data_IF_598992746412
#
_entry.id   IF_598992746412
#
_cell.length_a   1.000
_cell.length_b   1.000
_cell.length_c   1.000
_cell.angle_alpha   90.00
_cell.angle_beta   90.00
_cell.angle_gamma   90.00
#
_symmetry.space_group_name_H-M   'P 1'
#
loop_
_entity.id
_entity.type
_entity.pdbx_description
1 polymer ?
#
# COMPACT_ATOMS: atom_id res chain seq x y z
N UNK A 1 40.97 -32.40 18.83
CA UNK A 1 39.79 -31.79 18.51
C UNK A 1 39.19 -30.96 18.34
N UNK A 2 39.38 -29.94 19.51
CA UNK A 2 38.82 -28.48 18.79
C UNK A 2 38.88 -27.72 17.67
N UNK A 3 40.21 -27.89 17.15
CA UNK A 3 40.36 -27.28 15.89
C UNK A 3 39.25 -27.87 14.76
N UNK A 4 38.53 -29.41 15.03
CA UNK A 4 37.85 -29.94 13.51
C UNK A 4 36.57 -29.37 14.23
N UNK A 5 36.16 -29.36 15.63
CA UNK A 5 34.69 -28.89 15.28
C UNK A 5 34.65 -26.94 15.35
N UNK A 6 35.98 -26.52 15.46
CA UNK A 6 35.84 -25.42 15.29
C UNK A 6 35.66 -24.83 13.08
N UNK A 7 36.46 -25.61 12.54
CA UNK A 7 36.23 -26.02 11.19
C UNK A 7 34.77 -26.29 10.75
N UNK A 8 34.41 -27.15 11.27
CA UNK A 8 32.79 -28.10 11.11
C UNK A 8 31.68 -26.98 11.25
N UNK A 9 32.09 -25.98 12.58
CA UNK A 9 31.25 -24.90 12.48
C UNK A 9 31.02 -23.72 11.48
N UNK A 10 32.57 -23.55 11.30
CA UNK A 10 32.77 -22.56 10.01
C UNK A 10 32.28 -22.84 8.60
N UNK A 11 32.76 -23.86 8.35
CA UNK A 11 31.31 -24.75 7.17
C UNK A 11 29.89 -24.32 7.17
N UNK A 12 29.25 -24.90 8.49
CA UNK A 12 28.21 -25.51 8.81
C UNK A 12 27.05 -23.27 8.76
N UNK A 13 28.36 -22.36 9.09
CA UNK A 13 27.82 -20.98 9.18
C UNK A 13 28.06 -20.85 7.78
N UNK A 14 28.94 -20.92 6.84
CA UNK A 14 28.60 -20.67 5.39
C UNK A 14 27.48 -21.42 4.61
N UNK A 15 27.62 -22.68 4.83
CA UNK A 15 25.98 -23.17 3.84
C UNK A 15 24.91 -22.76 4.68
N UNK A 16 24.80 -22.26 5.80
CA UNK A 16 23.41 -21.30 6.47
C UNK A 16 22.83 -19.88 6.01
N UNK A 17 24.24 -19.40 5.37
CA UNK A 17 24.58 -18.09 4.59
C UNK A 17 24.00 -18.15 3.20
N UNK A 18 24.40 -19.54 2.66
CA UNK A 18 24.53 -20.04 0.92
C UNK A 18 22.86 -20.39 0.82
N UNK A 19 22.50 -21.08 1.83
CA UNK A 19 21.02 -21.33 1.60
C UNK A 19 20.16 -20.30 2.01
N UNK A 20 20.84 -19.01 2.84
CA UNK A 20 19.49 -18.33 2.93
C UNK A 20 19.51 -17.46 1.85
N UNK A 21 21.08 -17.06 1.25
CA UNK A 21 21.08 -16.49 -0.02
C UNK A 21 19.97 -16.87 -1.15
N UNK A 22 20.39 -18.02 -1.29
CA UNK A 22 19.66 -19.28 -2.48
C UNK A 22 18.21 -19.24 -2.09
N UNK A 23 17.25 -18.89 -1.28
CA UNK A 23 16.08 -19.34 -0.44
C UNK A 23 15.68 -17.62 -0.78
N UNK A 24 16.30 -16.84 -0.50
CA UNK A 24 15.66 -15.08 -1.05
C UNK A 24 15.60 -14.72 -2.31
N UNK A 25 16.57 -15.85 -3.46
CA UNK A 25 16.69 -15.60 -4.75
C UNK A 25 15.31 -16.60 -5.42
N UNK A 26 14.98 -17.70 -4.47
CA UNK A 26 13.48 -18.12 -4.78
C UNK A 26 11.99 -17.80 -4.66
N UNK A 27 12.60 -16.28 -3.92
CA UNK A 27 11.31 -15.72 -3.21
C UNK A 27 10.84 -14.66 -4.21
N UNK A 28 12.20 -14.12 -4.64
CA UNK A 28 11.39 -13.15 -5.43
C UNK A 28 11.28 -13.46 -6.87
N UNK A 29 10.31 -12.54 -7.63
CA UNK A 29 10.08 -12.83 -9.03
C UNK A 29 11.29 -12.40 -10.15
N UNK A 30 11.06 -12.65 -11.48
CA UNK A 30 12.07 -12.42 -12.18
C UNK A 30 11.64 -10.57 -12.35
N UNK A 31 13.06 -9.93 -13.00
CA UNK A 31 12.48 -8.42 -13.56
C UNK A 31 11.55 -8.80 -14.76
N UNK A 32 10.59 -8.37 -14.97
CA UNK A 32 10.23 -7.94 -16.26
C UNK A 32 9.70 -6.66 -16.49
N UNK A 33 9.41 -6.35 -18.07
CA UNK A 33 9.34 -4.47 -18.30
C UNK A 33 8.37 -4.94 -19.56
N UNK A 34 6.93 -4.27 -19.17
CA UNK A 34 5.80 -4.55 -20.41
C UNK A 34 6.48 -3.79 -21.64
N UNK A 35 5.76 -4.32 -22.68
CA UNK A 35 5.94 -3.77 -24.14
C UNK A 35 5.81 -2.45 -24.19
N UNK A 36 6.34 -1.96 -24.59
CA UNK A 36 6.26 -0.28 -25.08
C UNK A 36 5.30 -0.47 -25.85
N UNK A 37 3.96 0.48 -25.06
CA UNK A 37 2.29 1.06 -25.87
C UNK A 37 2.46 2.39 -25.58
N UNK A 38 1.59 2.92 -26.42
CA UNK A 38 0.94 4.51 -26.06
C UNK A 38 -0.27 4.01 -25.25
N UNK A 39 -1.03 3.03 -25.11
CA UNK A 39 -2.14 2.91 -24.48
C UNK A 39 -1.73 2.53 -22.95
N UNK A 40 -2.42 3.25 -22.39
CA UNK A 40 -2.16 3.12 -20.79
C UNK A 40 -3.32 1.86 -20.48
N UNK A 41 -2.10 0.90 -19.92
CA UNK A 41 -3.23 -0.46 -19.46
C UNK A 41 -3.01 -0.68 -18.01
N UNK A 42 -3.81 -0.25 -17.37
CA UNK A 42 -3.88 -0.11 -15.64
C UNK A 42 -4.49 -0.81 -14.99
N UNK A 43 -4.42 -1.44 -13.84
CA UNK A 43 -4.76 -2.02 -12.93
C UNK A 43 -4.93 -1.58 -11.78
N UNK A 44 -6.35 -1.50 -11.07
CA UNK A 44 -6.59 -0.89 -9.66
C UNK A 44 -6.25 -2.12 -8.84
N UNK A 45 -5.55 -1.64 -7.63
CA UNK A 45 -4.96 -2.13 -5.99
C UNK A 45 -5.80 -1.98 -5.34
N UNK A 46 -6.88 -2.59 -4.74
CA UNK A 46 -7.83 -2.01 -3.47
C UNK A 46 -6.67 -1.99 -2.26
N UNK A 47 -7.39 -1.10 -1.21
CA UNK A 47 -7.08 -1.65 -0.19
C UNK A 47 -6.29 -2.93 0.86
N UNK A 48 -7.11 -3.91 0.16
CA UNK A 48 -7.34 -4.88 1.15
C UNK A 48 -6.11 -5.97 0.10
N UNK A 49 -6.44 -6.14 -1.14
CA UNK A 49 -5.19 -6.60 -2.14
C UNK A 49 -3.72 -6.34 -1.59
N UNK A 50 -3.81 -4.90 -1.29
CA UNK A 50 -2.78 -3.98 -1.01
C UNK A 50 -2.09 -4.28 0.41
N UNK A 51 -3.05 -4.35 1.48
CA UNK A 51 -2.63 -5.25 2.88
C UNK A 51 -1.84 -6.75 2.57
N UNK A 52 -3.13 -7.54 1.97
CA UNK A 52 -2.08 -8.66 1.60
C UNK A 52 -0.99 -9.12 1.07
N UNK A 53 -1.02 -8.03 0.16
CA UNK A 53 0.70 -8.41 -0.58
C UNK A 53 1.58 -7.87 -0.02
N UNK A 54 1.26 -6.94 0.83
CA UNK A 54 2.22 -6.57 2.12
C UNK A 54 2.58 -7.78 3.33
N UNK A 55 1.58 -8.12 3.71
CA UNK A 55 1.89 -9.40 4.66
C UNK A 55 2.27 -10.51 4.41
N UNK A 56 1.97 -10.99 3.24
CA UNK A 56 2.53 -12.38 2.38
C UNK A 56 3.64 -11.75 1.88
N UNK A 57 4.23 -10.45 1.25
CA UNK A 57 5.32 -10.59 0.56
C UNK A 57 5.09 -10.77 -0.64
N UNK A 58 3.85 -10.83 -1.29
CA UNK A 58 3.86 -11.18 -2.58
C UNK A 58 3.31 -10.10 -3.49
N UNK A 59 3.56 -8.80 -2.89
CA UNK A 59 3.27 -7.83 -4.21
C UNK A 59 4.14 -7.67 -5.42
N UNK A 60 5.61 -8.03 -5.47
CA UNK A 60 6.47 -8.16 -6.22
C UNK A 60 5.89 -9.04 -7.26
N UNK A 61 5.16 -10.56 -6.39
CA UNK A 61 4.66 -11.62 -7.47
C UNK A 61 3.87 -11.26 -8.47
N UNK A 62 2.99 -10.07 -7.89
CA UNK A 62 1.66 -9.95 -8.07
C UNK A 62 2.28 -8.74 -9.25
N UNK A 63 2.83 -7.71 -9.52
CA UNK A 63 2.94 -6.96 -9.97
C UNK A 63 3.98 -7.19 -11.42
N UNK A 64 4.52 -8.39 -11.31
CA UNK A 64 5.44 -9.48 -11.88
C UNK A 64 4.08 -9.99 -12.95
N UNK A 65 3.49 -10.37 -12.69
CA UNK A 65 2.30 -11.17 -13.20
C UNK A 65 1.60 -9.82 -14.36
N UNK A 66 1.07 -9.18 -13.74
CA UNK A 66 0.94 -7.66 -14.25
C UNK A 66 1.62 -6.75 -15.18
N UNK A 67 2.46 -7.16 -15.43
CA UNK A 67 3.93 -7.00 -16.17
C UNK A 67 4.09 -8.12 -17.90
N UNK A 68 4.07 -9.16 -17.14
CA UNK A 68 4.09 -10.55 -18.16
C UNK A 68 2.20 -9.99 -19.04
N UNK A 69 1.53 -9.48 -18.31
CA UNK A 69 0.66 -8.97 -18.90
C UNK A 69 0.26 -8.09 -20.01
N UNK A 70 1.28 -7.44 -19.88
CA UNK A 70 1.71 -6.29 -20.64
C UNK A 70 0.67 -4.73 -20.28
N UNK A 71 0.32 -5.41 -19.07
CA UNK A 71 -0.25 -3.65 -17.32
C UNK A 71 0.97 -3.24 -18.20
N UNK A 72 1.12 -1.41 -17.68
CA UNK A 72 2.00 -0.79 -17.76
C UNK A 72 2.08 0.37 -16.92
N UNK A 73 0.50 0.27 -15.90
CA UNK A 73 0.45 1.05 -14.92
C UNK A 73 -0.64 0.32 -13.60
N UNK A 74 0.00 0.89 -12.36
CA UNK A 74 -0.66 0.22 -11.53
C UNK A 74 -1.40 1.47 -10.34
N UNK A 75 -2.61 1.13 -10.16
CA UNK A 75 -3.60 2.28 -9.15
C UNK A 75 -3.49 1.42 -8.00
N UNK A 76 -2.64 2.21 -7.04
CA UNK A 76 -2.38 1.33 -5.41
C UNK A 76 -3.25 2.13 -4.72
N UNK A 77 -4.09 2.03 -3.83
CA UNK A 77 -4.89 2.37 -2.67
C UNK A 77 -4.52 2.80 -1.84
N UNK A 78 -4.10 3.99 -1.63
CA UNK A 78 -3.07 4.07 -0.26
C UNK A 78 -3.85 5.36 0.44
N UNK A 79 -5.15 5.15 0.43
CA UNK A 79 -5.88 5.23 1.44
C UNK A 79 -7.64 5.37 1.66
N UNK A 80 -7.92 4.60 2.50
CA UNK A 80 -9.21 4.64 2.68
C UNK A 80 -9.24 4.39 3.95
N UNK A 81 -10.75 4.98 4.97
CA UNK A 81 -10.26 5.15 6.31
C UNK A 81 -9.55 5.43 6.85
N UNK A 82 -8.14 6.01 6.37
CA UNK A 82 -6.75 6.04 6.89
C UNK A 82 -5.48 5.88 5.86
N UNK A 83 -4.46 6.03 6.11
CA UNK A 83 -3.34 5.77 5.36
C UNK A 83 -2.94 4.27 5.06
N UNK A 84 -2.42 4.17 4.13
CA UNK A 84 -1.71 2.65 4.19
C UNK A 84 -0.13 3.24 4.67
N UNK A 85 0.51 4.42 4.57
CA UNK A 85 1.75 4.79 4.68
C UNK A 85 2.05 5.61 6.32
N UNK A 86 3.07 5.62 6.73
CA UNK A 86 3.08 6.80 7.90
C UNK A 86 2.63 7.78 7.66
N UNK A 87 1.60 8.58 8.35
CA UNK A 87 1.69 9.93 8.60
C UNK A 87 1.28 10.75 9.15
N UNK A 88 1.45 11.85 9.75
CA UNK A 88 1.55 12.88 11.23
C UNK A 88 0.16 13.25 11.04
N UNK A 89 -0.83 13.04 10.32
CA UNK A 89 -1.82 13.73 9.86
C UNK A 89 -3.24 13.40 9.49
N UNK A 90 -2.77 11.99 9.37
CA UNK A 90 -4.19 10.97 9.12
C UNK A 90 -3.55 9.79 9.61
N UNK A 91 -4.70 8.94 10.48
CA UNK A 91 -5.04 7.91 10.87
C UNK A 91 -4.73 6.98 10.31
N UNK A 92 -3.44 5.77 10.58
CA UNK A 92 -3.64 4.61 9.54
C UNK A 92 -4.86 3.66 9.63
N UNK A 93 -4.61 3.29 8.44
CA UNK A 93 -5.82 2.30 8.55
C UNK A 93 -5.93 1.05 8.90
N UNK A 94 -6.70 0.58 9.52
CA UNK A 94 -6.89 -0.61 10.19
C UNK A 94 -6.29 -1.90 9.99
N UNK A 95 -6.17 -2.12 8.47
CA UNK A 95 -5.95 -3.61 7.78
C UNK A 95 -4.81 -3.06 8.10
N UNK A 96 -4.22 -2.05 7.70
CA UNK A 96 -2.39 -1.79 7.82
C UNK A 96 -1.70 -1.75 8.82
N UNK A 97 -2.09 -1.94 10.16
CA UNK A 97 -1.93 -1.80 11.53
C UNK A 97 -0.66 -1.90 11.91
N UNK A 98 0.07 -2.78 10.84
CA UNK A 98 1.57 -3.63 11.64
C UNK A 98 2.38 -2.10 11.58
N UNK A 99 3.12 -1.78 12.29
CA UNK A 99 4.13 -1.07 12.43
C UNK A 99 5.18 -0.28 11.47
N UNK A 100 5.87 -2.14 11.36
CA UNK A 100 6.53 -1.97 10.04
C UNK A 100 6.48 -2.29 8.78
N UNK A 101 5.20 -1.80 8.39
CA UNK A 101 4.72 -1.99 6.77
C UNK A 101 4.57 -0.76 6.31
N UNK A 102 5.05 -0.49 5.31
CA UNK A 102 5.14 0.42 4.29
C UNK A 102 4.66 -0.33 2.39
N UNK A 103 3.44 -0.40 2.47
CA UNK A 103 2.51 -1.01 1.21
C UNK A 103 2.86 0.17 0.25
N UNK A 104 3.21 1.52 0.48
CA UNK A 104 3.06 2.57 -1.03
C UNK A 104 4.80 2.24 -1.17
N UNK A 105 5.62 1.63 -0.13
CA UNK A 105 7.40 1.85 -0.26
C UNK A 105 7.23 0.63 -1.05
N UNK A 106 6.50 -0.71 -0.81
CA UNK A 106 6.84 -1.97 -1.27
C UNK A 106 6.07 -2.07 -2.63
N UNK A 107 4.65 -1.02 -2.94
CA UNK A 107 4.69 -1.39 -4.47
C UNK A 107 5.64 -0.07 -5.47
N UNK A 108 6.00 0.93 -4.73
CA UNK A 108 6.90 1.48 -5.95
C UNK A 108 8.17 1.04 -6.33
N UNK A 109 8.93 0.23 -5.13
CA UNK A 109 9.88 -0.51 -5.25
C UNK A 109 10.01 -1.74 -5.90
N UNK A 110 8.58 -2.08 -5.89
CA UNK A 110 8.22 -3.56 -7.16
C UNK A 110 7.91 -3.12 -7.87
N UNK A 111 7.11 -2.09 -8.04
CA UNK A 111 6.42 -1.88 -9.15
C UNK A 111 7.60 -1.23 -10.51
N UNK A 112 8.77 -0.18 -9.95
CA UNK A 112 9.56 0.37 -10.78
C UNK A 112 10.84 -0.89 -10.98
N UNK A 113 10.86 -2.53 -10.19
CA UNK A 113 11.23 -3.41 -10.70
C UNK A 113 10.84 -4.28 -11.88
N UNK A 114 9.16 -4.05 -11.83
CA UNK A 114 8.54 -4.78 -12.75
C UNK A 114 8.29 -3.84 -14.17
N UNK A 115 8.74 -2.67 -14.09
CA UNK A 115 8.55 -1.94 -15.16
C UNK A 115 7.30 -0.92 -15.30
N UNK A 116 6.55 -0.83 -14.42
CA UNK A 116 5.02 -0.39 -14.16
C UNK A 116 5.12 1.02 -13.66
N UNK A 117 4.28 2.04 -14.09
CA UNK A 117 4.17 2.94 -13.56
C UNK A 117 3.23 2.76 -12.09
N UNK A 118 3.65 3.49 -11.18
CA UNK A 118 2.90 3.55 -10.10
C UNK A 118 2.24 5.02 -9.53
N UNK A 119 0.90 4.90 -9.30
CA UNK A 119 0.05 5.80 -9.08
C UNK A 119 -0.99 5.57 -7.60
N UNK A 120 -0.74 6.68 -6.97
CA UNK A 120 -1.68 6.24 -5.40
C UNK A 120 -2.65 6.51 -5.85
N UNK A 121 -3.40 6.16 -5.48
CA UNK A 121 -5.29 6.07 -5.62
C UNK A 121 -5.48 6.20 -3.86
N UNK A 122 -6.16 7.67 -3.98
CA UNK A 122 -7.19 8.05 -2.56
C UNK A 122 -8.21 7.62 -2.90
N UNK A 123 -8.43 6.48 -1.85
CA UNK A 123 -10.10 5.75 -2.43
C UNK A 123 -11.70 6.36 -1.81
N UNK A 124 -12.55 6.88 -2.21
CA UNK A 124 -14.08 7.42 -1.71
C UNK A 124 -13.22 9.30 -1.52
N UNK A 125 -12.38 9.81 -1.99
CA UNK A 125 -11.99 11.14 -1.83
C UNK A 125 -13.17 12.03 -0.52
N UNK A 126 -14.08 12.64 -0.51
CA UNK A 126 -14.29 12.96 0.70
C UNK A 126 -15.36 12.03 1.56
N UNK A 127 -15.52 10.87 0.89
CA UNK A 127 -16.77 9.88 1.73
C UNK A 127 -15.72 9.33 2.55
N UNK A 128 -16.62 9.11 3.90
CA UNK A 128 -16.23 8.40 5.18
C UNK A 128 -17.29 7.71 5.99
N UNK A 129 -17.14 6.65 7.04
CA UNK A 129 -17.93 5.99 7.50
C UNK A 129 -18.33 6.41 9.09
N UNK A 130 -19.19 6.65 9.35
CA UNK A 130 -19.61 7.45 10.69
C UNK A 130 -18.95 6.51 11.87
N UNK A 131 -18.02 5.13 11.63
CA UNK A 131 -17.57 4.68 13.02
C UNK A 131 -16.22 5.15 12.50
N UNK A 132 -15.45 5.92 11.58
CA UNK A 132 -14.16 6.44 11.19
C UNK A 132 -13.91 7.01 12.40
N UNK A 133 -12.29 7.00 12.68
CA UNK A 133 -11.31 7.90 13.90
C UNK A 133 -11.96 9.39 13.18
N UNK A 134 -11.93 9.67 11.95
CA UNK A 134 -11.56 11.22 11.59
C UNK A 134 -13.33 11.83 11.64
N UNK A 135 -14.49 10.82 11.55
CA UNK A 135 -15.47 11.34 11.95
C UNK A 135 -16.05 11.43 12.85
N UNK A 136 -15.43 10.74 14.30
CA UNK A 136 -15.75 10.83 15.14
C UNK A 136 -14.73 12.06 15.91
N UNK A 137 -13.90 12.36 15.46
CA UNK A 137 -13.04 13.42 15.86
C UNK A 137 -13.59 14.99 15.28
N UNK A 138 -13.83 15.12 14.72
CA UNK A 138 -14.20 15.83 13.76
C UNK A 138 -15.70 15.74 13.15
N UNK A 139 -17.06 15.72 13.83
CA UNK A 139 -18.56 15.58 13.66
C UNK A 139 -18.76 16.73 13.15
N UNK A 140 -18.05 17.67 13.07
CA UNK A 140 -18.01 19.47 12.67
C UNK A 140 -17.96 19.10 11.15
N UNK A 141 -16.79 18.66 11.11
CA UNK A 141 -16.52 18.48 9.34
C UNK A 141 -17.40 17.86 8.13
N UNK A 142 -18.47 17.28 8.77
CA UNK A 142 -19.31 16.16 8.36
C UNK A 142 -20.55 17.21 7.42
N UNK A 143 -20.57 17.01 6.23
CA UNK A 143 -21.39 17.86 5.32
C UNK A 143 -23.41 17.58 5.46
N UNK A 144 -23.52 18.21 5.93
CA UNK A 144 -25.22 18.26 5.94
C UNK A 144 -26.20 18.45 4.88
N UNK A 145 -26.84 17.95 4.64
CA UNK A 145 -27.80 18.59 4.02
C UNK A 145 -29.04 19.48 3.84
N UNK A 146 -29.45 19.88 3.08
CA UNK A 146 -30.46 21.31 3.34
C UNK A 146 -31.59 21.02 4.74
N UNK A 147 -32.49 19.89 4.85
CA UNK A 147 -33.02 19.31 5.86
C UNK A 147 -31.80 18.83 7.17
N UNK A 148 -30.76 19.01 7.02
CA UNK A 148 -30.08 19.05 8.18
C UNK A 148 -29.55 17.50 8.54
N UNK A 149 -29.75 16.55 7.22
CA UNK A 149 -29.10 15.11 7.51
C UNK A 149 -27.79 14.54 7.02
N UNK A 150 -27.33 14.14 7.66
CA UNK A 150 -25.79 13.69 7.70
C UNK A 150 -25.68 12.51 7.01
N UNK A 151 -26.43 11.28 7.36
CA UNK A 151 -26.54 10.13 6.68
C UNK A 151 -26.81 10.33 5.74
N UNK A 152 -26.27 9.56 4.60
CA UNK A 152 -26.78 9.60 2.92
C UNK A 152 -25.86 8.08 2.62
N UNK A 153 -27.05 7.64 2.26
CA UNK A 153 -26.43 6.27 1.99
C UNK A 153 -25.31 5.25 2.48
N UNK A 154 -26.00 5.00 3.73
CA UNK A 154 -24.97 4.84 5.30
C UNK A 154 -23.40 5.78 5.10
N UNK A 155 -23.31 6.46 4.35
CA UNK A 155 -21.95 7.47 4.63
C UNK A 155 -22.27 8.84 5.29
N UNK A 156 -20.79 9.52 5.35
CA UNK A 156 -20.67 10.55 5.62
C UNK A 156 -20.14 11.29 5.04
N UNK A 157 -20.28 12.43 4.28
CA UNK A 157 -19.57 13.13 3.66
C UNK A 157 -18.81 14.00 4.17
N UNK A 158 -17.38 14.51 3.92
CA UNK A 158 -16.87 15.47 4.63
C UNK A 158 -17.25 16.85 3.80
N UNK A 159 -17.68 17.81 4.54
CA UNK A 159 -17.67 19.11 3.79
C UNK A 159 -16.77 19.94 2.71
N UNK A 160 -16.60 19.92 1.44
CA UNK A 160 -15.30 20.70 0.89
C UNK A 160 -15.56 21.75 0.78
N UNK A 161 -16.63 22.80 1.75
CA UNK A 161 -16.26 24.04 1.98
C UNK A 161 -15.20 24.71 3.33
N UNK A 162 -15.28 23.17 4.30
CA UNK A 162 -14.81 23.60 5.14
C UNK A 162 -13.15 23.69 4.91
N UNK A 163 -12.50 24.39 5.52
CA UNK A 163 -10.99 24.94 5.71
C UNK A 163 -10.16 23.78 6.00
N UNK A 164 -10.72 23.18 7.16
CA UNK A 164 -9.97 22.02 7.95
C UNK A 164 -9.89 21.01 6.87
N UNK A 165 -10.82 20.79 6.78
CA UNK A 165 -11.20 19.62 5.30
C UNK A 165 -10.58 19.60 4.03
N UNK A 166 -10.16 20.97 3.59
CA UNK A 166 -9.43 20.93 2.48
C UNK A 166 -7.63 20.89 2.70
N UNK A 167 -7.02 21.56 4.20
CA UNK A 167 -5.86 21.54 4.41
C UNK A 167 -5.81 19.76 4.94
N UNK A 168 -7.00 18.89 5.36
CA UNK A 168 -6.38 17.29 5.46
C UNK A 168 -5.98 16.66 4.56
N UNK A 169 -6.50 16.89 3.23
CA UNK A 169 -6.53 16.40 1.79
C UNK A 169 -4.90 16.74 1.30
N UNK A 170 -4.81 18.29 1.77
CA UNK A 170 -3.49 18.91 0.98
C UNK A 170 -2.30 17.92 2.17
N UNK A 171 -2.73 17.65 3.41
CA UNK A 171 -1.57 16.85 3.92
C UNK A 171 -1.42 15.84 3.88
N UNK A 172 -2.43 15.11 3.08
CA UNK A 172 -2.38 13.90 2.70
C UNK A 172 -1.52 13.69 1.53
N UNK A 173 -1.08 14.75 0.87
CA UNK A 173 -0.33 14.52 -0.23
C UNK A 173 1.21 14.86 -0.10
N UNK A 174 1.37 15.11 1.28
CA UNK A 174 2.55 16.10 1.93
C UNK A 174 3.46 15.21 2.99
#
# INVERSE_FOLDING_TARGET
MKLITWRLKKLTFIWVIIISLLITQLTTAPNHTPEKSQLIKGMWVGHVANAIFTYTGTMDNALHQLSKLNYNTVYIDVYNTGTCYSSKYAPRNYLMSLPFTNPLKAAIKEGKRQGLKVYTWYEHGLMTFPYTKLAIKHPDWILSTSNNKKLIDYHYWLDPANPEVQQYFVNLFS
#
